data_IF_082900384852
#
_entry.id   IF_082900384852
#
_cell.length_a   1.000
_cell.length_b   1.000
_cell.length_c   1.000
_cell.angle_alpha   90.00
_cell.angle_beta   90.00
_cell.angle_gamma   90.00
#
_symmetry.space_group_name_H-M   'P 1'
#
loop_
_entity.id
_entity.type
_entity.pdbx_description
1 polymer ?
#
# COMPACT_ATOMS: atom_id res chain seq x y z
N UNK A 1 -9.61 23.58 -12.87
CA UNK A 1 -8.52 22.85 -12.44
C UNK A 1 -9.09 21.45 -11.78
N UNK A 2 -8.36 20.12 -12.46
CA UNK A 2 -8.86 18.94 -12.21
C UNK A 2 -8.21 18.44 -10.86
N UNK A 3 -9.07 17.45 -10.10
CA UNK A 3 -8.82 16.08 -9.13
C UNK A 3 -9.35 14.94 -9.13
N UNK A 4 -8.72 14.14 -8.35
CA UNK A 4 -9.12 12.69 -8.47
C UNK A 4 -9.20 12.22 -6.73
N UNK A 5 -10.24 12.25 -6.24
CA UNK A 5 -10.50 11.90 -4.76
C UNK A 5 -10.62 10.49 -4.28
N UNK A 6 -10.32 9.92 -3.56
CA UNK A 6 -10.63 8.71 -2.99
C UNK A 6 -10.57 8.68 -1.62
N UNK A 7 -12.21 7.82 -1.15
CA UNK A 7 -12.66 7.65 -0.09
C UNK A 7 -12.35 5.99 0.25
N UNK A 8 -11.65 5.86 1.50
CA UNK A 8 -11.93 4.51 2.28
C UNK A 8 -12.84 3.94 2.56
N UNK A 9 -13.10 2.97 2.93
CA UNK A 9 -14.81 1.91 2.99
C UNK A 9 -15.00 3.01 4.69
N UNK A 10 -13.90 3.21 5.08
CA UNK A 10 -14.08 3.32 6.72
C UNK A 10 -14.86 4.83 6.19
N UNK A 11 -14.34 5.94 5.91
CA UNK A 11 -15.59 7.02 5.48
C UNK A 11 -16.64 6.63 4.60
N UNK A 12 -17.11 5.48 3.98
CA UNK A 12 -18.01 5.26 3.62
C UNK A 12 -19.47 4.30 4.26
N UNK A 13 -18.83 3.88 5.44
CA UNK A 13 -18.92 2.65 6.20
C UNK A 13 -20.71 2.91 7.07
N UNK A 14 -20.80 4.39 6.69
CA UNK A 14 -22.78 4.35 7.00
C UNK A 14 -23.30 5.00 5.69
N UNK A 15 -24.54 5.39 5.77
CA UNK A 15 -25.02 6.13 5.24
C UNK A 15 -25.05 7.54 5.44
N UNK A 16 -25.25 7.78 6.60
CA UNK A 16 -24.69 8.98 7.26
C UNK A 16 -23.56 9.66 6.98
N UNK A 17 -22.30 8.92 6.59
CA UNK A 17 -21.53 8.97 6.45
C UNK A 17 -20.95 9.92 4.88
N UNK A 18 -21.78 8.76 3.95
CA UNK A 18 -21.91 9.16 2.73
C UNK A 18 -22.56 10.57 2.27
N UNK A 19 -23.81 11.12 3.15
CA UNK A 19 -24.51 11.98 3.03
C UNK A 19 -23.35 13.33 3.38
N UNK A 20 -22.32 13.22 4.45
CA UNK A 20 -21.37 14.30 5.00
C UNK A 20 -20.40 14.32 3.97
N UNK A 21 -20.03 13.06 2.93
CA UNK A 21 -19.02 13.37 1.91
C UNK A 21 -19.92 13.76 0.72
N UNK A 22 -21.15 13.13 0.57
CA UNK A 22 -21.53 14.06 -0.36
C UNK A 22 -22.02 15.72 -0.60
N UNK A 23 -21.99 16.46 0.55
CA UNK A 23 -21.69 17.74 1.26
C UNK A 23 -20.49 18.03 0.89
N UNK A 24 -19.56 17.11 1.36
CA UNK A 24 -18.23 17.47 1.08
C UNK A 24 -18.01 17.55 -0.02
N UNK A 25 -17.89 16.37 -1.14
CA UNK A 25 -17.70 16.94 -2.84
C UNK A 25 -18.38 17.84 -3.16
N UNK A 26 -19.59 18.19 -2.90
CA UNK A 26 -20.83 19.61 -3.64
C UNK A 26 -19.60 20.43 -2.80
N UNK A 27 -18.99 21.08 -1.78
CA UNK A 27 -18.53 22.15 -1.38
C UNK A 27 -17.09 22.13 -2.11
N UNK A 28 -16.31 21.08 -2.34
CA UNK A 28 -14.94 21.17 -2.83
C UNK A 28 -15.24 21.13 -4.18
N UNK A 29 -15.92 20.77 -4.62
CA UNK A 29 -16.29 21.01 -6.26
C UNK A 29 -16.34 22.36 -6.40
N UNK A 30 -17.44 23.53 -5.92
CA UNK A 30 -17.35 24.93 -6.15
C UNK A 30 -16.47 25.34 -5.61
N UNK A 31 -15.71 25.32 -4.96
CA UNK A 31 -14.50 25.68 -4.40
C UNK A 31 -13.31 25.97 -4.81
N UNK A 32 -12.75 24.27 -5.18
CA UNK A 32 -11.33 24.00 -5.65
C UNK A 32 -11.09 23.12 -6.70
N UNK A 33 -12.82 22.59 -7.41
CA UNK A 33 -12.42 21.46 -8.73
C UNK A 33 -13.41 22.38 -9.64
N UNK A 34 -12.81 22.33 -11.03
CA UNK A 34 -13.73 22.74 -12.23
C UNK A 34 -14.20 21.06 -12.54
N UNK A 35 -13.36 20.05 -12.83
CA UNK A 35 -13.47 18.77 -12.51
C UNK A 35 -13.22 17.66 -11.43
N UNK A 36 -13.82 17.00 -11.23
CA UNK A 36 -13.81 15.73 -9.96
C UNK A 36 -14.56 14.72 -10.60
N UNK A 37 -13.26 13.87 -10.48
CA UNK A 37 -13.34 12.02 -10.05
C UNK A 37 -13.69 11.75 -8.80
N UNK A 38 -14.35 10.53 -8.51
CA UNK A 38 -14.82 10.25 -7.23
C UNK A 38 -14.14 9.04 -7.20
N UNK A 39 -13.26 8.40 -6.58
CA UNK A 39 -13.22 6.85 -6.91
C UNK A 39 -13.79 6.16 -4.97
N UNK A 40 -14.27 5.21 -5.13
CA UNK A 40 -14.97 4.97 -3.89
C UNK A 40 -14.45 3.31 -3.32
N UNK A 41 -14.43 3.18 -2.02
CA UNK A 41 -14.09 1.72 -1.40
C UNK A 41 -15.35 1.34 -1.46
N UNK A 42 -15.18 0.24 -1.43
CA UNK A 42 -16.62 -0.42 -0.51
C UNK A 42 -17.10 -0.13 0.76
N UNK A 43 -17.87 -0.20 1.17
CA UNK A 43 -18.97 0.76 2.37
C UNK A 43 -18.17 -0.63 3.76
N UNK A 44 -17.55 0.30 4.53
CA UNK A 44 -16.41 0.36 5.92
C UNK A 44 -16.44 -1.80 5.71
N UNK A 45 -16.58 -3.20 6.06
CA UNK A 45 -16.08 -4.32 6.01
C UNK A 45 -17.34 -5.06 4.58
N UNK A 46 -16.93 -4.57 3.90
CA UNK A 46 -18.63 -4.76 3.07
C UNK A 46 -17.65 -6.45 1.57
N UNK A 47 -16.21 -5.80 1.53
CA UNK A 47 -15.60 -6.64 0.82
C UNK A 47 -15.18 -8.07 1.46
N UNK A 48 -14.69 -7.69 3.21
CA UNK A 48 -14.47 -8.98 3.80
C UNK A 48 -15.46 -9.91 4.05
N UNK A 49 -16.28 -9.23 3.99
CA UNK A 49 -18.07 -10.09 4.56
C UNK A 49 -18.47 -10.83 2.64
N UNK A 50 -18.33 -10.14 2.03
CA UNK A 50 -18.31 -10.91 0.57
C UNK A 50 -17.45 -11.79 -0.12
N UNK A 51 -16.06 -12.03 0.70
CA UNK A 51 -15.25 -13.05 0.52
C UNK A 51 -15.68 -14.03 1.64
N UNK A 52 -16.01 -14.12 2.49
CA UNK A 52 -16.66 -14.66 3.44
C UNK A 52 -17.28 -15.55 3.20
N UNK A 53 -18.35 -14.64 2.24
CA UNK A 53 -19.57 -15.66 1.89
C UNK A 53 -19.60 -16.63 0.45
N UNK A 54 -18.53 -15.94 -0.32
CA UNK A 54 -17.54 -16.62 -1.51
C UNK A 54 -16.94 -18.26 -0.80
N UNK A 55 -16.03 -17.72 0.12
CA UNK A 55 -15.24 -18.99 0.79
C UNK A 55 -16.20 -19.96 1.18
N UNK A 56 -17.35 -19.84 1.94
CA UNK A 56 -18.20 -20.84 2.51
C UNK A 56 -19.30 -21.34 1.43
N UNK A 57 -19.46 -21.07 0.38
CA UNK A 57 -19.50 -21.00 -1.31
C UNK A 57 -18.98 -22.29 -1.82
N UNK A 58 -17.72 -21.55 -2.13
CA UNK A 58 -16.58 -22.20 -2.80
C UNK A 58 -15.10 -22.11 -2.21
N UNK A 59 -14.45 -23.14 -1.88
CA UNK A 59 -13.27 -22.46 -1.02
C UNK A 59 -11.99 -22.81 -2.14
N UNK A 60 -12.45 -23.10 -3.28
CA UNK A 60 -11.54 -22.80 -4.66
C UNK A 60 -11.21 -21.63 -5.56
N UNK A 61 -10.23 -21.88 -6.05
CA UNK A 61 -9.94 -20.27 -6.90
C UNK A 61 -11.50 -20.64 -7.94
N UNK A 62 -12.14 -19.12 -8.47
CA UNK A 62 -13.08 -18.78 -9.29
C UNK A 62 -13.30 -17.32 -9.55
N UNK A 63 -13.15 -18.03 -11.25
CA UNK A 63 -13.59 -16.79 -11.90
C UNK A 63 -14.84 -16.08 -11.26
N UNK A 64 -15.50 -16.81 -11.13
CA UNK A 64 -16.74 -15.99 -10.49
C UNK A 64 -16.43 -15.21 -9.30
N UNK A 65 -15.33 -14.86 -8.66
CA UNK A 65 -15.20 -14.36 -7.43
C UNK A 65 -15.27 -12.93 -7.59
N UNK A 66 -14.20 -11.97 -9.10
CA UNK A 66 -14.96 -10.78 -9.08
C UNK A 66 -16.12 -10.05 -8.84
N UNK A 67 -17.03 -11.09 -9.85
CA UNK A 67 -18.39 -10.90 -9.77
C UNK A 67 -19.37 -10.16 -8.47
N UNK A 68 -18.86 -11.48 -7.24
CA UNK A 68 -19.55 -11.06 -6.35
C UNK A 68 -18.42 -9.95 -5.57
N UNK A 69 -17.48 -9.62 -5.76
CA UNK A 69 -16.59 -9.16 -4.68
C UNK A 69 -16.80 -7.24 -4.79
N UNK A 70 -16.94 -7.18 -6.25
CA UNK A 70 -16.84 -5.61 -6.63
C UNK A 70 -18.09 -5.33 -6.76
N UNK A 71 -19.46 -5.96 -6.51
CA UNK A 71 -20.65 -5.92 -5.59
C UNK A 71 -20.26 -4.29 -5.12
N UNK A 72 -19.41 -4.75 -3.92
CA UNK A 72 -19.25 -3.69 -2.63
C UNK A 72 -19.11 -2.28 -3.05
N UNK A 73 -17.96 -1.66 -4.23
CA UNK A 73 -17.79 -1.07 -4.32
C UNK A 73 -19.16 -0.47 -5.54
N UNK A 74 -19.54 -0.75 -6.46
CA UNK A 74 -20.81 -0.81 -7.06
C UNK A 74 -21.87 -0.07 -6.26
N UNK A 75 -21.79 -0.58 -5.08
CA UNK A 75 -22.71 -0.26 -3.92
C UNK A 75 -22.18 1.42 -3.54
N UNK A 76 -21.25 1.26 -3.23
CA UNK A 76 -20.82 2.50 -2.84
C UNK A 76 -20.80 4.09 -3.56
N UNK A 77 -20.75 3.44 -4.81
CA UNK A 77 -20.87 4.51 -5.60
C UNK A 77 -22.39 4.58 -5.84
N UNK A 78 -23.05 3.83 -6.33
CA UNK A 78 -24.35 3.89 -6.84
C UNK A 78 -25.64 5.35 -4.96
N UNK A 79 -24.93 4.21 -4.22
CA UNK A 79 -25.28 4.91 -2.69
C UNK A 79 -24.61 6.75 -2.74
N UNK A 80 -23.71 6.78 -2.90
CA UNK A 80 -22.66 8.27 -3.21
C UNK A 80 -23.57 9.12 -4.12
N UNK A 81 -24.08 8.60 -5.14
CA UNK A 81 -24.97 9.69 -6.55
C UNK A 81 -25.75 9.75 -6.25
N UNK A 82 -26.50 8.48 -5.32
CA UNK A 82 -27.85 9.25 -4.90
C UNK A 82 -27.90 10.20 -3.77
N UNK A 83 -27.08 10.16 -2.90
CA UNK A 83 -26.85 11.33 -1.64
C UNK A 83 -26.02 12.75 -2.36
N UNK A 84 -25.84 12.92 -3.48
CA UNK A 84 -25.12 14.03 -4.08
C UNK A 84 -26.83 14.42 -5.05
N UNK A 85 -27.29 14.12 -5.88
CA UNK A 85 -28.44 13.87 -6.10
C UNK A 85 -29.61 14.53 -5.40
N UNK A 86 -29.62 14.03 -4.08
CA UNK A 86 -30.47 14.43 -2.87
C UNK A 86 -30.26 15.94 -3.08
N UNK A 87 -29.38 16.44 -2.81
CA UNK A 87 -28.37 17.85 -2.61
C UNK A 87 -28.51 18.68 -3.71
N UNK A 88 -29.21 18.15 -4.95
CA UNK A 88 -28.98 18.47 -6.48
C UNK A 88 -27.46 19.06 -6.82
N UNK A 89 -26.81 17.71 -6.52
CA UNK A 89 -25.46 18.33 -7.14
C UNK A 89 -25.99 17.02 -8.34
N UNK A 90 -25.25 17.64 -9.86
CA UNK A 90 -25.00 16.71 -10.88
C UNK A 90 -23.78 15.69 -11.17
N UNK A 91 -23.79 14.73 -11.42
CA UNK A 91 -22.63 13.81 -11.20
C UNK A 91 -23.02 12.14 -11.77
N UNK A 92 -22.25 11.51 -12.31
CA UNK A 92 -22.38 10.45 -12.94
C UNK A 92 -21.40 9.19 -12.79
N UNK A 93 -22.41 8.11 -12.32
CA UNK A 93 -21.12 6.78 -12.27
C UNK A 93 -20.55 6.07 -13.35
N UNK A 94 -19.24 5.61 -13.66
CA UNK A 94 -18.84 5.31 -14.63
C UNK A 94 -18.14 3.98 -14.12
N UNK A 95 -18.45 3.31 -14.38
CA UNK A 95 -18.02 1.49 -14.15
C UNK A 95 -16.65 1.26 -15.07
N UNK A 96 -15.95 0.39 -14.64
CA UNK A 96 -14.68 -0.38 -15.78
C UNK A 96 -15.13 -0.62 -16.98
N UNK A 97 -16.30 -1.08 -17.55
CA UNK A 97 -16.40 -1.49 -18.78
C UNK A 97 -16.80 -0.01 -19.11
N UNK A 98 -17.13 1.03 -18.95
CA UNK A 98 -17.55 2.08 -19.10
C UNK A 98 -16.30 2.99 -19.84
N UNK A 99 -15.04 3.17 -18.81
CA UNK A 99 -13.75 3.51 -19.73
C UNK A 99 -13.00 2.73 -19.48
N UNK A 100 -13.21 1.66 -20.50
CA UNK A 100 -12.70 0.55 -20.87
C UNK A 100 -10.91 0.62 -19.69
N UNK A 101 -11.22 0.40 -18.30
CA UNK A 101 -10.35 0.02 -17.74
C UNK A 101 -9.63 -1.71 -18.10
N UNK A 102 -8.52 -1.77 -18.22
CA UNK A 102 -8.11 -2.84 -18.43
C UNK A 102 -7.18 -3.42 -17.79
N UNK A 103 -7.13 -4.56 -17.38
CA UNK A 103 -6.44 -5.39 -16.35
C UNK A 103 -5.46 -6.94 -16.79
N UNK A 104 -4.35 -7.04 -16.47
CA UNK A 104 -3.84 -8.34 -16.97
C UNK A 104 -3.63 -9.31 -15.83
N UNK A 105 -3.26 -10.02 -16.28
CA UNK A 105 -3.08 -11.19 -14.64
C UNK A 105 -4.10 -12.14 -14.32
N UNK A 106 -4.19 -12.66 -12.94
CA UNK A 106 -5.39 -13.47 -13.06
C UNK A 106 -6.42 -12.84 -12.16
N UNK A 107 -7.29 -13.37 -12.78
CA UNK A 107 -9.00 -12.43 -12.74
C UNK A 107 -9.28 -11.72 -10.76
N UNK A 108 -8.46 -12.78 -10.08
CA UNK A 108 -8.50 -12.35 -8.73
C UNK A 108 -7.75 -11.57 -7.92
N UNK A 109 -6.71 -11.47 -8.78
CA UNK A 109 -5.33 -10.16 -8.56
C UNK A 109 -4.64 -9.81 -9.57
N UNK A 110 -5.53 -9.29 -10.21
CA UNK A 110 -5.15 -8.61 -11.87
C UNK A 110 -3.98 -6.96 -11.17
N UNK A 111 -3.20 -7.14 -12.77
CA UNK A 111 -2.31 -5.80 -12.07
C UNK A 111 -3.18 -4.99 -13.40
N UNK A 112 -3.57 -3.49 -13.26
CA UNK A 112 -3.97 -2.38 -13.99
C UNK A 112 -2.77 -2.26 -15.20
N UNK A 113 -3.32 -2.14 -16.67
CA UNK A 113 -2.52 -2.45 -17.73
C UNK A 113 -2.77 -1.07 -18.52
N UNK A 114 -4.50 0.01 -18.75
CA UNK A 114 -4.57 0.29 -19.59
C UNK A 114 -6.19 1.19 -19.37
N UNK A 115 -6.06 2.50 -19.58
CA UNK A 115 -7.97 3.17 -19.06
C UNK A 115 -7.77 3.94 -20.56
N UNK A 116 -8.89 3.48 -20.85
CA UNK A 116 -9.61 4.38 -22.34
C UNK A 116 -10.07 5.63 -21.16
N UNK A 117 -9.54 6.95 -21.70
CA UNK A 117 -9.84 8.11 -21.31
C UNK A 117 -11.11 9.00 -21.82
N UNK A 118 -11.51 8.90 -23.28
CA UNK A 118 -12.68 9.42 -24.12
C UNK A 118 -13.89 9.75 -23.54
N UNK A 119 -14.93 8.25 -23.32
CA UNK A 119 -15.79 8.64 -22.33
C UNK A 119 -15.73 9.27 -21.11
N UNK A 120 -14.71 9.04 -20.27
CA UNK A 120 -14.36 10.00 -18.62
C UNK A 120 -14.29 11.22 -19.17
N UNK A 121 -13.49 12.18 -20.13
CA UNK A 121 -13.42 13.01 -20.42
C UNK A 121 -14.51 13.82 -20.59
N UNK A 122 -15.16 13.16 -21.83
CA UNK A 122 -16.66 13.36 -22.08
C UNK A 122 -17.71 13.82 -21.21
N UNK A 123 -17.51 13.30 -20.06
CA UNK A 123 -18.40 12.68 -18.85
C UNK A 123 -18.21 14.22 -17.94
N UNK A 124 -17.27 13.98 -17.57
CA UNK A 124 -16.45 14.92 -16.92
C UNK A 124 -17.27 16.64 -17.50
N UNK A 125 -16.78 16.93 -18.53
CA UNK A 125 -17.20 18.01 -19.42
C UNK A 125 -18.42 18.68 -19.52
N UNK A 126 -19.65 17.53 -19.03
CA UNK A 126 -21.27 17.31 -19.02
C UNK A 126 -21.30 17.53 -17.89
N UNK A 127 -21.01 17.10 -17.12
CA UNK A 127 -21.51 16.76 -15.13
C UNK A 127 -20.51 17.31 -14.33
N UNK A 128 -19.10 17.85 -14.30
CA UNK A 128 -18.00 17.73 -13.77
C UNK A 128 -17.68 17.04 -12.52
N UNK A 129 -18.54 16.44 -12.29
CA UNK A 129 -18.15 15.17 -11.09
C UNK A 129 -18.75 13.76 -11.60
N UNK A 130 -17.73 12.84 -11.52
CA UNK A 130 -17.79 11.49 -11.90
C UNK A 130 -17.36 10.63 -10.81
N UNK A 131 -17.83 9.53 -10.61
CA UNK A 131 -18.00 8.12 -9.89
C UNK A 131 -17.42 7.23 -9.92
N UNK A 132 -16.42 6.50 -9.72
CA UNK A 132 -16.13 5.74 -10.22
C UNK A 132 -15.55 4.21 -9.04
N UNK A 133 -16.24 3.74 -9.29
CA UNK A 133 -15.63 2.58 -8.34
C UNK A 133 -14.39 1.49 -8.20
N UNK A 134 -13.48 2.19 -7.10
CA UNK A 134 -12.24 1.50 -7.51
C UNK A 134 -12.13 0.11 -7.04
N UNK A 135 -11.14 -0.75 -7.18
CA UNK A 135 -10.53 -1.87 -7.17
C UNK A 135 -10.98 -2.75 -7.99
N UNK A 136 -11.78 -2.44 -9.23
CA UNK A 136 -11.91 -2.94 -10.46
C UNK A 136 -11.37 -2.54 -11.93
N UNK A 137 -11.83 -3.49 -12.52
CA UNK A 137 -11.23 -3.76 -14.24
C UNK A 137 -11.73 -4.31 -14.82
N UNK A 138 -11.44 -4.45 -16.09
CA UNK A 138 -12.17 -5.58 -17.00
C UNK A 138 -10.65 -6.04 -17.50
N UNK A 139 -10.65 -7.50 -18.15
CA UNK A 139 -9.61 -8.02 -19.07
C UNK A 139 -10.11 -7.77 -20.42
N UNK A 140 -9.59 -8.64 -21.17
CA UNK A 140 -9.23 -7.91 -22.56
C UNK A 140 -10.90 -8.73 -23.60
N UNK A 141 -11.05 -9.88 -22.54
CA UNK A 141 -12.53 -10.41 -23.22
C UNK A 141 -13.98 -9.53 -22.48
N UNK A 142 -13.39 -8.74 -21.54
CA UNK A 142 -14.90 -7.77 -20.89
C UNK A 142 -15.24 -7.91 -19.66
N UNK A 143 -14.45 -9.34 -19.21
CA UNK A 143 -14.71 -9.98 -18.06
C UNK A 143 -14.07 -9.04 -16.41
N UNK A 144 -15.06 -9.07 -16.04
CA UNK A 144 -14.57 -8.31 -14.42
C UNK A 144 -12.99 -8.41 -13.62
N UNK A 145 -12.39 -8.15 -13.30
CA UNK A 145 -11.42 -8.52 -13.03
C UNK A 145 -10.81 -7.57 -10.98
N UNK A 146 -10.94 -8.61 -10.28
CA UNK A 146 -9.56 -7.72 -8.77
C UNK A 146 -8.71 -7.13 -9.22
N UNK A 147 -8.50 -5.91 -8.77
CA UNK A 147 -7.30 -5.10 -8.66
C UNK A 147 -6.61 -5.94 -7.38
N UNK A 148 -5.58 -5.71 -7.65
CA UNK A 148 -4.80 -6.49 -6.21
C UNK A 148 -5.04 -5.39 -4.77
N UNK A 149 -4.80 -6.13 -3.70
CA UNK A 149 -4.69 -5.15 -2.10
C UNK A 149 -4.41 -3.64 -2.60
N UNK A 150 -5.14 -2.89 -2.10
CA UNK A 150 -5.43 -1.54 -2.68
C UNK A 150 -5.14 -1.02 -3.44
N UNK A 151 -6.38 -1.72 -4.41
CA UNK A 151 -7.02 -1.58 -5.89
C UNK A 151 -7.48 -0.21 -6.00
N UNK A 152 -8.16 0.36 -5.03
CA UNK A 152 -8.69 1.56 -4.79
C UNK A 152 -7.97 2.79 -5.00
N UNK A 153 -6.71 2.39 -4.33
CA UNK A 153 -5.70 3.54 -4.40
C UNK A 153 -5.09 3.78 -5.49
N UNK A 154 -4.63 2.41 -6.30
CA UNK A 154 -4.54 1.85 -7.58
C UNK A 154 -4.86 3.02 -8.54
N UNK A 155 -6.88 2.38 -8.76
CA UNK A 155 -7.51 3.49 -9.60
C UNK A 155 -7.43 4.76 -9.52
N UNK A 156 -7.38 5.49 -8.36
CA UNK A 156 -7.09 6.95 -8.36
C UNK A 156 -5.69 7.17 -8.77
N UNK A 157 -4.81 6.76 -8.26
CA UNK A 157 -3.59 7.37 -8.80
C UNK A 157 -3.33 7.14 -10.57
N UNK A 158 -4.12 6.06 -10.48
CA UNK A 158 -3.78 5.47 -12.37
C UNK A 158 -4.42 6.63 -12.97
N UNK A 159 -6.12 6.90 -12.48
CA UNK A 159 -6.81 8.10 -13.07
C UNK A 159 -6.13 9.53 -12.70
N UNK A 160 -5.70 9.60 -11.71
CA UNK A 160 -4.58 11.16 -11.48
C UNK A 160 -3.81 11.27 -12.88
N UNK A 161 -3.12 9.47 -12.96
CA UNK A 161 -2.00 10.16 -13.57
C UNK A 161 -2.37 10.36 -15.04
N UNK A 162 -2.98 9.65 -15.46
CA UNK A 162 -3.63 9.89 -17.01
C UNK A 162 -4.52 11.50 -17.62
N UNK A 163 -4.87 11.75 -16.18
CA UNK A 163 -5.85 12.77 -16.24
C UNK A 163 -5.33 13.64 -16.06
N UNK A 164 -3.84 14.11 -15.92
CA UNK A 164 -3.15 14.99 -15.10
C UNK A 164 -3.54 15.55 -14.34
N UNK A 165 -4.35 15.19 -13.24
CA UNK A 165 -5.00 15.58 -11.95
C UNK A 165 -4.24 15.30 -10.95
N UNK A 166 -4.75 16.40 -9.87
CA UNK A 166 -4.23 16.38 -8.05
C UNK A 166 -4.53 15.35 -7.81
N UNK A 167 -4.30 14.30 -6.80
CA UNK A 167 -4.56 13.03 -6.41
C UNK A 167 -4.88 13.32 -4.67
N UNK A 168 -6.23 13.10 -4.39
CA UNK A 168 -6.71 13.33 -2.99
C UNK A 168 -7.01 11.94 -1.91
N UNK A 169 -6.23 11.40 -1.51
CA UNK A 169 -6.35 9.73 -0.83
C UNK A 169 -6.92 10.35 0.62
N UNK A 170 -7.96 10.23 0.29
CA UNK A 170 -8.80 10.00 2.10
C UNK A 170 -8.54 9.05 2.96
N UNK A 171 -8.23 8.97 4.23
CA UNK A 171 -7.81 7.60 4.89
C UNK A 171 -8.28 8.09 6.13
N UNK A 172 -8.52 6.83 6.67
CA UNK A 172 -8.77 7.06 8.54
C UNK A 172 -7.70 7.24 9.80
N UNK A 173 -6.48 7.69 8.85
CA UNK A 173 -5.30 8.02 9.63
C UNK A 173 -4.89 9.22 9.04
N UNK A 174 -3.62 10.24 10.06
CA UNK A 174 -3.54 11.64 9.18
C UNK A 174 -2.58 11.52 8.71
N UNK A 175 -2.20 10.29 7.78
CA UNK A 175 -1.18 10.33 6.68
C UNK A 175 0.12 9.06 7.15
N UNK A 176 0.93 9.79 6.80
CA UNK A 176 2.66 8.84 7.57
C UNK A 176 2.75 9.37 8.80
N UNK A 177 3.89 8.62 9.44
CA UNK A 177 4.32 9.23 10.88
C UNK A 177 5.80 8.44 10.86
N UNK A 178 6.69 9.34 11.49
CA UNK A 178 8.14 8.61 11.82
C UNK A 178 8.35 7.43 12.49
N UNK A 179 7.29 6.76 13.17
CA UNK A 179 6.46 5.64 13.75
C UNK A 179 5.33 4.96 13.87
N UNK A 180 4.71 3.87 14.16
CA UNK A 180 3.37 3.60 14.27
C UNK A 180 2.96 4.30 15.54
N UNK A 181 1.93 5.52 15.90
CA UNK A 181 1.51 5.74 16.78
C UNK A 181 0.85 5.26 17.82
N UNK A 182 0.36 4.23 17.23
CA UNK A 182 -0.14 3.44 18.44
C UNK A 182 0.72 2.70 19.78
N UNK A 183 1.75 2.65 19.24
CA UNK A 183 2.97 2.02 19.65
C UNK A 183 3.75 3.27 20.42
N UNK A 184 4.02 4.09 19.36
CA UNK A 184 5.55 5.34 19.80
C UNK A 184 4.64 6.48 20.27
N UNK A 185 4.27 7.00 21.13
CA UNK A 185 3.48 7.83 21.68
C UNK A 185 4.39 9.56 21.25
N UNK A 186 5.40 9.63 20.56
CA UNK A 186 6.06 10.22 20.24
C UNK A 186 6.78 10.26 19.16
N UNK A 187 5.53 9.38 18.22
CA UNK A 187 6.16 9.71 17.13
C UNK A 187 5.27 11.09 16.26
N UNK A 188 6.19 11.57 15.47
CA UNK A 188 5.78 12.84 14.83
C UNK A 188 5.24 12.47 13.67
N UNK A 189 4.26 13.13 12.94
CA UNK A 189 3.76 13.46 11.68
C UNK A 189 4.43 13.82 10.56
N UNK A 190 4.46 13.00 9.43
CA UNK A 190 5.43 13.75 8.68
C UNK A 190 4.60 14.13 7.35
N UNK A 191 4.74 15.50 7.33
CA UNK A 191 4.14 16.48 6.60
C UNK A 191 4.39 16.39 4.83
N UNK A 192 5.54 16.04 4.88
CA UNK A 192 6.28 15.95 3.52
C UNK A 192 6.90 14.67 3.37
N UNK A 193 7.10 13.80 2.22
CA UNK A 193 7.20 12.71 2.13
C UNK A 193 7.76 12.38 1.00
N UNK A 194 9.01 11.81 0.75
CA UNK A 194 9.72 11.28 -1.05
C UNK A 194 8.54 9.78 -1.43
N UNK A 195 8.14 9.89 -2.39
CA UNK A 195 7.38 8.76 -3.16
C UNK A 195 7.77 7.07 -2.73
N UNK A 196 9.50 7.18 -3.18
CA UNK A 196 10.31 6.01 -2.82
C UNK A 196 10.24 5.74 -1.13
N UNK A 197 10.25 6.18 -0.26
CA UNK A 197 10.69 6.40 1.27
C UNK A 197 9.01 5.80 1.60
N UNK A 198 7.87 6.80 1.04
CA UNK A 198 6.43 6.20 1.26
C UNK A 198 6.45 4.71 1.17
N UNK A 199 6.80 4.64 -0.19
CA UNK A 199 7.13 2.55 -0.54
C UNK A 199 7.41 2.00 -0.08
N UNK A 200 8.93 2.04 0.73
CA UNK A 200 9.48 1.50 1.75
C UNK A 200 8.73 1.65 3.21
N UNK A 201 8.10 2.77 3.76
CA UNK A 201 7.59 2.65 4.90
C UNK A 201 5.87 1.34 4.52
N UNK A 202 5.31 1.99 3.64
CA UNK A 202 4.28 0.87 3.70
C UNK A 202 4.65 -0.84 3.17
N UNK A 203 5.83 -1.04 2.48
CA UNK A 203 6.28 -2.19 2.30
C UNK A 203 6.33 -3.13 3.85
N UNK A 204 7.57 -1.92 4.51
CA UNK A 204 7.54 -2.44 6.19
C UNK A 204 6.87 -2.04 6.90
N UNK A 205 5.32 -2.17 6.90
CA UNK A 205 4.43 -2.26 7.79
C UNK A 205 3.61 -1.01 8.17
N UNK A 206 3.90 0.09 7.47
CA UNK A 206 3.27 1.78 7.34
C UNK A 206 1.55 1.16 6.90
N UNK A 207 0.79 0.92 7.09
CA UNK A 207 -0.69 0.74 6.88
C UNK A 207 -1.67 2.34 6.80
N UNK A 208 -0.45 3.02 5.75
CA UNK A 208 -1.19 4.05 5.67
C UNK A 208 -1.95 4.40 3.72
N UNK A 209 -1.23 3.35 2.93
CA UNK A 209 -1.37 3.10 1.44
C UNK A 209 -0.46 1.59 1.17
N UNK A 210 -1.04 1.31 -0.04
CA UNK A 210 -0.43 -0.30 -0.23
C UNK A 210 0.68 0.57 -1.08
N UNK A 211 2.10 -0.45 -0.82
CA UNK A 211 3.22 -0.22 -2.03
C UNK A 211 2.83 -0.27 -3.34
N UNK A 212 2.16 -0.92 -3.74
CA UNK A 212 2.04 -1.46 -5.38
C UNK A 212 1.10 -0.26 -6.22
N UNK A 213 0.18 0.62 -5.55
CA UNK A 213 -0.67 1.98 -5.56
C UNK A 213 0.80 2.83 -5.27
N UNK A 214 1.61 3.05 -4.53
CA UNK A 214 2.43 4.06 -4.86
C UNK A 214 3.51 4.19 -6.02
N UNK A 215 3.91 2.80 -6.39
CA UNK A 215 4.93 2.28 -7.78
C UNK A 215 4.08 2.90 -8.76
N UNK A 216 2.96 2.74 -8.80
CA UNK A 216 2.32 3.66 -9.68
C UNK A 216 2.89 5.08 -9.90
N UNK A 217 3.00 5.90 -8.76
CA UNK A 217 2.91 6.91 -8.76
C UNK A 217 4.43 7.46 -8.71
N UNK A 218 5.42 6.30 -8.64
CA UNK A 218 6.74 6.67 -8.48
C UNK A 218 6.96 7.12 -10.25
N UNK A 219 6.45 6.50 -11.11
CA UNK A 219 6.35 6.41 -12.66
C UNK A 219 6.04 8.13 -13.15
N UNK A 220 5.50 8.27 -12.37
CA UNK A 220 4.48 9.47 -12.50
C UNK A 220 4.69 10.98 -12.13
N UNK A 221 4.85 12.32 -12.40
CA UNK A 221 4.96 13.15 -11.59
C UNK A 221 3.55 13.78 -11.12
N UNK A 222 2.93 13.22 -10.46
CA UNK A 222 1.43 13.16 -9.71
C UNK A 222 1.78 13.98 -8.38
N UNK A 223 0.90 14.86 -8.26
CA UNK A 223 0.83 15.62 -6.67
C UNK A 223 -0.50 14.61 -5.90
N UNK A 224 0.58 13.69 -5.61
CA UNK A 224 -0.30 12.87 -4.27
C UNK A 224 -0.68 13.94 -2.77
N UNK A 225 -1.60 13.55 -2.31
CA UNK A 225 -1.81 14.01 -0.97
C UNK A 225 -2.91 12.94 0.02
N UNK A 226 -2.32 12.48 0.59
CA UNK A 226 -2.54 11.10 1.91
C UNK A 226 -3.44 12.16 2.99
N UNK A 227 -4.63 12.32 3.20
CA UNK A 227 -5.35 13.25 4.07
C UNK A 227 -6.04 12.49 5.03
N UNK A 228 -6.67 12.50 6.35
CA UNK A 228 -7.49 12.22 7.38
C UNK A 228 -8.67 12.43 6.74
N UNK A 229 -9.89 11.76 6.19
CA UNK A 229 -11.12 12.00 6.32
C UNK A 229 -12.23 13.76 6.47
N UNK A 230 -11.70 14.23 5.59
CA UNK A 230 -12.55 15.63 5.60
C UNK A 230 -11.90 16.70 6.71
N UNK A 231 -10.62 16.39 6.35
CA UNK A 231 -9.39 17.09 7.26
C UNK A 231 -8.22 17.72 6.41
N UNK A 232 -7.79 18.15 6.04
CA UNK A 232 -6.32 18.77 5.44
C UNK A 232 -5.15 17.82 5.96
N UNK A 233 -5.46 17.63 7.21
CA UNK A 233 -4.08 17.08 8.04
C UNK A 233 -3.71 15.72 7.39
N UNK A 234 -2.53 15.82 6.86
CA UNK A 234 -2.06 14.52 6.29
C UNK A 234 -0.57 14.63 6.00
N UNK A 235 -0.17 13.95 5.14
CA UNK A 235 1.06 14.31 4.15
C UNK A 235 1.06 13.90 3.18
N UNK A 236 1.98 15.08 2.24
CA UNK A 236 2.04 15.32 0.93
C UNK A 236 3.16 14.62 0.23
N UNK A 237 3.12 13.86 -0.78
CA UNK A 237 4.07 12.77 -1.73
C UNK A 237 4.73 13.36 -2.68
N UNK A 238 5.90 13.53 -2.83
CA UNK A 238 6.45 14.42 -4.25
C UNK A 238 8.07 13.04 -4.96
N UNK A 239 8.01 13.48 -5.43
CA UNK A 239 9.37 13.10 -6.02
C UNK A 239 9.78 13.62 -6.06
N UNK A 240 11.04 14.30 -5.41
CA UNK A 240 12.34 14.90 -5.57
C UNK A 240 13.84 14.43 -5.00
N UNK A 241 14.73 14.86 -6.00
CA UNK A 241 15.84 14.18 -5.19
C UNK A 241 16.22 14.71 -4.09
N UNK A 242 16.58 13.17 -3.19
CA UNK A 242 17.46 13.32 -1.92
C UNK A 242 18.86 13.17 -1.50
N UNK A 243 19.50 14.38 -1.36
CA UNK A 243 20.96 14.77 -1.63
C UNK A 243 21.34 14.68 0.13
N UNK A 244 20.48 14.77 1.27
CA UNK A 244 21.10 14.66 2.33
C UNK A 244 20.73 13.83 3.55
N UNK A 245 21.78 13.33 4.44
CA UNK A 245 21.42 12.57 5.26
C UNK A 245 20.02 12.78 6.06
N UNK A 246 19.08 11.95 5.56
CA UNK A 246 17.88 12.26 7.28
C UNK A 246 17.16 10.81 7.42
N UNK A 247 16.61 10.52 8.20
CA UNK A 247 15.55 9.66 8.38
C UNK A 247 14.00 10.12 8.85
N UNK A 248 13.46 9.57 8.06
CA UNK A 248 11.68 9.62 7.65
C UNK A 248 10.64 9.20 8.70
N UNK A 249 11.10 7.86 9.29
CA UNK A 249 10.84 7.34 10.25
C UNK A 249 11.08 5.69 10.03
N UNK A 250 11.07 5.31 10.81
CA UNK A 250 10.71 3.57 11.26
C UNK A 250 9.77 2.73 11.39
N UNK A 251 9.68 1.39 11.14
CA UNK A 251 8.88 0.18 11.06
C UNK A 251 9.57 -0.64 11.62
N UNK A 252 8.73 -1.20 12.23
CA UNK A 252 9.12 -3.01 12.50
C UNK A 252 8.51 -4.09 12.31
N UNK A 253 8.73 -4.90 11.91
CA UNK A 253 7.45 -6.83 11.29
C UNK A 253 7.79 -7.68 12.61
N UNK A 254 6.90 -8.21 13.07
CA UNK A 254 7.25 -9.73 13.62
C UNK A 254 6.60 -10.63 12.61
N UNK A 255 6.96 -11.69 13.02
CA UNK A 255 6.44 -13.11 12.94
C UNK A 255 7.45 -13.28 11.50
N UNK A 256 8.69 -13.13 11.38
CA UNK A 256 9.25 -13.43 10.29
C UNK A 256 10.34 -14.46 10.32
N UNK A 257 10.45 -15.07 9.52
CA UNK A 257 11.26 -16.28 9.48
C UNK A 257 12.44 -15.99 8.17
N UNK A 258 13.88 -16.61 8.92
CA UNK A 258 15.29 -16.28 8.41
C UNK A 258 15.16 -17.90 7.75
N UNK A 259 15.27 -18.04 6.30
CA UNK A 259 15.29 -19.30 5.63
C UNK A 259 16.68 -19.35 5.19
N UNK A 260 17.03 -20.27 5.69
CA UNK A 260 18.58 -20.56 5.10
C UNK A 260 18.88 -21.90 4.75
N UNK A 261 19.88 -21.97 3.07
CA UNK A 261 20.47 -23.38 2.75
C UNK A 261 21.60 -22.92 2.09
N UNK A 262 21.71 -24.28 2.11
CA UNK A 262 23.49 -24.24 1.75
C UNK A 262 23.54 -24.78 0.01
N UNK A 263 22.28 -24.99 -0.73
CA UNK A 263 21.95 -25.22 -2.13
C UNK A 263 22.07 -23.74 -2.58
N UNK A 264 22.94 -23.94 -4.09
CA UNK A 264 23.22 -23.08 -4.78
C UNK A 264 21.87 -22.69 -5.62
N UNK A 265 21.20 -23.34 -5.74
CA UNK A 265 19.63 -23.02 -6.92
C UNK A 265 18.68 -22.70 -5.68
N UNK A 266 18.75 -22.48 -4.31
CA UNK A 266 17.60 -21.98 -3.13
C UNK A 266 17.00 -20.49 -3.88
N UNK A 267 18.24 -19.52 -4.17
CA UNK A 267 17.37 -18.29 -4.79
C UNK A 267 15.92 -18.46 -5.66
N UNK A 268 16.43 -19.62 -7.15
CA UNK A 268 15.56 -19.71 -8.11
C UNK A 268 14.47 -20.72 -7.72
N UNK A 269 14.57 -21.73 -6.99
CA UNK A 269 13.56 -21.88 -6.37
C UNK A 269 12.84 -21.19 -5.54
N UNK A 270 12.96 -20.18 -4.86
CA UNK A 270 11.78 -19.39 -3.97
C UNK A 270 11.43 -18.22 -4.72
N UNK A 271 12.28 -17.86 -5.90
CA UNK A 271 11.95 -16.69 -6.72
C UNK A 271 10.40 -17.73 -7.80
N UNK A 272 11.03 -18.60 -7.81
CA UNK A 272 9.51 -20.01 -8.17
C UNK A 272 8.30 -19.91 -7.40
N UNK A 273 8.83 -20.16 -6.30
CA UNK A 273 7.59 -20.27 -5.07
C UNK A 273 6.99 -18.34 -5.35
N UNK A 274 7.74 -17.51 -4.80
CA UNK A 274 7.02 -16.43 -4.91
C UNK A 274 5.64 -15.95 -6.18
N UNK A 275 6.40 -15.89 -7.40
CA UNK A 275 5.98 -16.08 -8.67
C UNK A 275 4.42 -16.91 -8.59
N UNK A 276 4.48 -17.96 -8.21
CA UNK A 276 3.06 -18.94 -7.97
C UNK A 276 2.26 -18.22 -6.93
N UNK A 277 2.70 -17.57 -6.04
CA UNK A 277 1.94 -17.04 -4.69
C UNK A 277 1.33 -15.60 -4.42
N UNK A 278 1.75 -14.86 -5.41
CA UNK A 278 1.36 -13.23 -5.87
C UNK A 278 0.74 -13.09 -4.92
N UNK A 279 1.42 -13.04 -3.85
CA UNK A 279 1.01 -12.32 -2.27
C UNK A 279 2.33 -12.42 -1.55
N UNK A 280 2.23 -10.85 -1.31
CA UNK A 280 2.85 -9.65 -0.31
C UNK A 280 3.95 -10.72 0.66
N UNK A 281 5.30 -11.30 -0.14
CA UNK A 281 6.17 -12.09 0.10
C UNK A 281 7.90 -10.89 0.07
N UNK A 282 7.72 -10.44 0.97
CA UNK A 282 9.25 -9.86 0.91
C UNK A 282 9.87 -10.45 0.79
N UNK A 283 10.83 -9.85 0.43
CA UNK A 283 11.75 -10.89 -0.93
C UNK A 283 13.17 -9.89 -0.57
N UNK A 284 13.89 -9.90 0.55
CA UNK A 284 14.99 -9.46 0.18
C UNK A 284 16.50 -10.13 0.11
N UNK A 285 17.08 -9.96 -1.21
CA UNK A 285 18.41 -10.78 -1.72
C UNK A 285 19.20 -10.09 -1.32
N UNK A 286 19.78 -11.69 0.07
CA UNK A 286 21.10 -11.01 0.45
C UNK A 286 22.39 -11.65 -0.50
N UNK A 287 23.19 -10.91 -1.15
CA UNK A 287 24.47 -10.77 -1.55
C UNK A 287 25.46 -11.97 -1.22
N UNK A 288 25.49 -13.12 0.23
CA UNK A 288 26.13 -13.78 0.73
C UNK A 288 24.79 -14.99 0.85
N UNK A 289 25.51 -16.15 -0.19
CA UNK A 289 24.60 -17.08 -0.49
C UNK A 289 23.83 -17.52 0.52
N UNK A 290 21.99 -17.47 0.67
CA UNK A 290 21.13 -18.63 0.76
C UNK A 290 20.13 -17.72 2.48
N UNK A 291 20.48 -16.66 2.34
CA UNK A 291 19.47 -16.36 3.83
C UNK A 291 18.52 -15.92 2.88
N UNK A 292 16.87 -15.95 2.94
CA UNK A 292 15.63 -15.04 2.69
C UNK A 292 14.67 -14.73 3.57
N UNK A 293 13.68 -14.26 3.65
CA UNK A 293 13.13 -13.92 4.64
C UNK A 293 11.55 -13.77 4.42
N UNK A 294 10.61 -13.91 5.02
CA UNK A 294 9.01 -14.26 4.62
C UNK A 294 8.69 -14.23 5.83
N UNK A 295 7.14 -12.90 5.46
CA UNK A 295 6.12 -12.66 6.00
C UNK A 295 5.35 -14.14 6.47
N UNK A 296 4.73 -13.58 8.12
CA UNK A 296 3.77 -14.73 8.78
C UNK A 296 2.61 -15.34 7.20
N UNK A 297 2.78 -15.26 6.38
CA UNK A 297 2.40 -15.99 5.55
C UNK A 297 3.03 -17.51 5.27
N UNK A 298 3.89 -17.87 6.00
CA UNK A 298 4.50 -19.29 6.33
C UNK A 298 4.12 -19.97 7.21
N UNK A 299 3.40 -19.60 7.85
CA UNK A 299 2.47 -20.38 8.64
C UNK A 299 1.86 -21.06 8.16
N UNK A 300 1.47 -21.01 6.65
CA UNK A 300 0.45 -21.95 5.34
C UNK A 300 1.53 -22.67 4.85
N UNK A 301 2.65 -22.76 4.71
CA UNK A 301 3.86 -22.96 4.13
C UNK A 301 3.91 -24.44 4.42
N UNK A 302 2.66 -25.09 3.70
CA UNK A 302 2.59 -26.41 4.09
C UNK A 302 4.04 -27.36 3.57
N UNK A 303 5.15 -28.26 4.31
CA UNK A 303 5.78 -28.95 3.36
C UNK A 303 5.49 -29.86 2.00
N UNK A 304 4.30 -29.46 2.02
CA UNK A 304 3.69 -29.96 0.51
C UNK A 304 4.75 -28.98 -0.85
N UNK A 305 4.64 -27.66 -0.69
CA UNK A 305 5.08 -26.76 -1.56
C UNK A 305 6.49 -26.94 -1.70
N UNK A 306 7.45 -27.51 -0.75
CA UNK A 306 8.61 -28.04 -0.73
C UNK A 306 8.82 -29.54 -1.32
N UNK A 307 7.60 -30.30 -1.47
CA UNK A 307 7.63 -31.34 -2.76
C UNK A 307 7.34 -31.61 -3.76
N UNK A 308 6.36 -30.17 -4.02
CA UNK A 308 6.19 -29.99 -5.51
C UNK A 308 7.40 -29.90 -6.64
N UNK A 309 8.15 -29.36 -5.32
CA UNK A 309 9.88 -28.67 -5.94
C UNK A 309 10.99 -29.71 -6.18
N UNK A 310 10.07 -30.76 -6.08
CA UNK A 310 11.56 -32.31 -5.88
C UNK A 310 12.92 -31.67 -5.43
N UNK A 311 12.93 -31.24 -4.40
CA UNK A 311 14.57 -30.76 -4.05
C UNK A 311 14.38 -31.22 -2.92
N UNK A 312 16.00 -32.18 -2.45
CA UNK A 312 15.72 -32.27 -1.02
C UNK A 312 16.33 -31.48 -0.43
N UNK A 313 16.49 -30.36 -0.57
CA UNK A 313 16.77 -29.10 -0.05
C UNK A 313 16.65 -29.29 1.88
N UNK A 314 17.85 -29.09 2.56
CA UNK A 314 17.38 -29.01 3.92
C UNK A 314 17.54 -27.53 4.09
N UNK A 315 16.23 -26.85 4.52
CA UNK A 315 15.91 -25.48 4.86
C UNK A 315 15.86 -25.39 6.33
N UNK A 316 16.93 -24.38 6.93
CA UNK A 316 16.92 -24.06 8.54
C UNK A 316 15.79 -22.91 8.60
N UNK A 317 14.87 -23.18 9.20
CA UNK A 317 13.74 -21.70 9.29
C UNK A 317 14.23 -21.25 11.20
N UNK A 318 14.64 -20.12 10.84
CA UNK A 318 14.64 -19.41 12.10
C UNK A 318 13.88 -18.29 12.18
N UNK A 319 13.10 -18.00 13.97
CA UNK A 319 12.00 -16.98 13.57
C UNK A 319 12.68 -15.71 14.04
N UNK A 320 12.52 -14.55 13.12
CA UNK A 320 13.20 -13.47 13.64
C UNK A 320 11.80 -12.30 13.40
N UNK A 321 12.51 -10.98 13.75
CA UNK A 321 12.03 -9.97 13.78
C UNK A 321 12.80 -8.65 12.62
N UNK A 322 12.38 -7.33 11.91
CA UNK A 322 12.53 -6.61 11.39
C UNK A 322 12.80 -5.72 11.54
N UNK A 323 13.19 -4.58 11.52
CA UNK A 323 13.05 -3.54 11.80
C UNK A 323 14.10 -2.39 10.36
N UNK A 324 13.13 -1.73 10.08
CA UNK A 324 13.27 -0.66 8.95
C UNK A 324 13.15 0.84 9.13
N UNK A 325 14.48 1.32 8.69
CA UNK A 325 14.60 3.04 8.74
C UNK A 325 14.57 3.17 7.81
N UNK A 326 13.85 4.37 6.98
CA UNK A 326 13.59 4.63 6.19
C UNK A 326 13.91 6.30 5.95
N UNK A 327 15.31 6.63 5.11
CA UNK A 327 15.51 8.18 4.71
C UNK A 327 15.96 7.82 3.94
N UNK A 328 17.22 8.83 3.53
CA UNK A 328 17.63 9.31 2.42
C UNK A 328 19.92 9.40 3.32
N UNK A 329 20.35 9.46 2.32
CA UNK A 329 21.73 9.76 2.38
C UNK A 329 22.85 8.53 3.66
N UNK A 330 22.18 7.33 3.68
CA UNK A 330 22.99 6.75 4.79
C UNK A 330 23.94 6.25 4.22
N UNK A 331 24.39 5.91 2.90
CA UNK A 331 26.08 5.30 2.47
C UNK A 331 26.56 6.14 2.59
N UNK A 332 26.50 7.94 3.05
CA UNK A 332 27.21 8.76 2.92
C UNK A 332 27.52 9.09 4.20
N UNK A 333 26.75 8.58 5.56
CA UNK A 333 26.95 8.58 6.79
C UNK A 333 28.09 7.24 7.20
N UNK A 334 29.69 7.23 7.70
CA UNK A 334 30.12 6.36 7.73
C UNK A 334 30.68 6.08 9.08
N UNK A 335 29.83 7.02 10.05
CA UNK A 335 29.69 6.80 11.90
C UNK A 335 28.32 5.59 11.54
N UNK A 336 27.55 5.87 11.31
CA UNK A 336 26.19 5.17 10.99
C UNK A 336 26.09 3.11 11.22
N UNK A 337 27.19 2.89 10.40
CA UNK A 337 27.14 1.56 10.90
C UNK A 337 27.81 1.10 12.33
N UNK A 338 28.89 1.68 12.50
CA UNK A 338 29.21 1.48 14.09
C UNK A 338 28.60 2.04 14.76
N UNK A 339 27.41 3.01 14.87
CA UNK A 339 26.55 3.52 15.79
C UNK A 339 25.44 2.91 16.09
N UNK A 340 24.83 1.78 14.88
CA UNK A 340 24.05 0.46 15.08
C UNK A 340 24.32 -0.51 15.93
N UNK A 341 25.93 -1.24 15.22
CA UNK A 341 26.35 -2.01 16.67
C UNK A 341 26.49 -1.72 17.72
N UNK A 342 26.95 -0.64 18.08
CA UNK A 342 26.91 0.04 19.70
C UNK A 342 26.04 -0.02 19.96
N UNK A 343 24.65 0.08 19.41
CA UNK A 343 23.31 0.51 20.12
C UNK A 343 23.10 -1.24 20.29
N UNK A 344 23.18 -1.73 19.47
CA UNK A 344 22.70 -3.28 19.58
C UNK A 344 23.65 -3.67 20.77
N UNK A 345 24.98 -3.88 20.65
CA UNK A 345 25.70 -4.60 22.18
C UNK A 345 25.33 -3.76 23.31
N UNK A 346 25.12 -2.17 23.29
CA UNK A 346 24.31 -1.56 24.33
C UNK A 346 22.95 -2.16 25.12
N UNK A 347 22.31 -2.67 24.42
CA UNK A 347 21.36 -3.06 24.32
C UNK A 347 21.31 -4.60 24.56
N UNK A 348 21.98 -5.30 24.32
CA UNK A 348 21.98 -6.74 24.60
C UNK A 348 21.21 -7.35 23.25
N UNK A 349 21.39 -6.83 22.24
CA UNK A 349 20.30 -7.58 21.11
C UNK A 349 21.52 -8.09 20.34
N UNK A 350 20.75 -9.13 20.33
CA UNK A 350 21.49 -10.28 18.97
C UNK A 350 21.01 -9.72 17.26
N UNK A 351 21.93 -9.51 16.22
CA UNK A 351 21.54 -9.07 15.09
C UNK A 351 21.93 -10.43 14.48
N UNK A 352 21.11 -10.68 13.64
CA UNK A 352 21.26 -11.91 12.55
C UNK A 352 21.76 -10.29 11.42
N UNK A 353 21.73 -9.92 10.97
CA UNK A 353 21.90 -8.59 10.14
C UNK A 353 21.78 -7.36 10.30
N UNK A 354 22.31 -6.37 9.84
CA UNK A 354 22.63 -5.11 9.36
C UNK A 354 22.95 -4.76 7.79
N UNK A 355 21.77 -4.12 7.35
CA UNK A 355 21.78 -4.15 5.82
C UNK A 355 21.52 -2.34 5.42
N UNK A 356 22.50 -1.59 4.98
CA UNK A 356 22.38 -0.45 4.78
C UNK A 356 22.31 -0.18 2.90
N UNK A 357 21.46 0.51 2.44
CA UNK A 357 21.34 1.09 1.29
C UNK A 357 20.95 2.55 1.39
N UNK A 358 21.06 2.96 -0.07
CA UNK A 358 20.94 4.77 -0.06
C UNK A 358 19.62 4.58 0.81
N UNK A 359 18.58 4.58 1.20
CA UNK A 359 16.95 4.79 1.27
C UNK A 359 16.91 3.90 2.28
N UNK A 360 17.60 3.06 2.54
CA UNK A 360 16.49 1.90 3.93
C UNK A 360 18.13 1.16 4.91
N UNK A 361 17.46 1.20 5.99
CA UNK A 361 18.43 0.34 6.62
C UNK A 361 17.76 -0.58 7.50
N UNK A 362 18.17 -1.98 7.00
CA UNK A 362 17.39 -3.08 7.96
C UNK A 362 18.18 -3.66 8.52
N UNK A 363 17.34 -3.98 10.10
CA UNK A 363 18.07 -4.57 11.04
C UNK A 363 17.20 -5.75 11.72
N UNK A 364 17.60 -7.10 11.14
CA UNK A 364 17.17 -8.50 11.09
C UNK A 364 17.65 -9.12 12.80
N UNK A 365 16.34 -9.11 14.00
CA UNK A 365 16.72 -9.14 15.27
C UNK A 365 16.52 -10.64 15.76
N UNK A 366 16.68 -11.33 17.27
CA UNK A 366 15.86 -12.18 17.41
C UNK A 366 14.16 -11.68 18.07
N UNK A 367 13.52 -12.95 17.86
CA UNK A 367 12.15 -12.38 18.09
C UNK A 367 11.90 -11.68 19.80
N UNK A 368 10.70 -10.42 19.81
CA UNK A 368 10.74 -9.84 20.60
C UNK A 368 11.95 -8.80 21.26
N UNK A 369 12.96 -8.67 19.91
CA UNK A 369 13.77 -7.89 20.15
C UNK A 369 13.75 -6.41 19.20
N UNK A 370 12.87 -6.24 18.57
CA UNK A 370 12.65 -5.54 17.40
C UNK A 370 11.89 -3.93 18.07
N UNK A 371 11.12 -4.44 18.59
CA UNK A 371 10.66 -3.45 19.75
C UNK A 371 11.31 -2.42 20.62
N UNK A 372 11.93 -2.79 21.24
CA UNK A 372 13.16 -2.85 22.56
C UNK A 372 14.14 -1.26 21.36
N UNK A 373 14.79 -2.33 20.40
CA UNK A 373 15.59 -1.53 19.70
C UNK A 373 15.10 -0.54 18.96
N UNK A 374 13.68 -0.68 18.03
CA UNK A 374 12.91 0.12 17.49
C UNK A 374 13.19 2.04 18.35
N UNK A 375 12.49 1.45 19.80
CA UNK A 375 12.11 2.51 20.80
C UNK A 375 13.37 3.72 20.78
N UNK A 376 14.36 2.88 20.94
CA UNK A 376 15.77 3.31 20.98
C UNK A 376 16.27 4.18 19.91
N UNK A 377 16.47 3.36 18.23
CA UNK A 377 16.38 4.20 17.32
C UNK A 377 15.50 5.27 16.77
N UNK A 378 14.23 5.40 17.31
CA UNK A 378 13.45 6.21 16.96
C UNK A 378 13.85 7.20 18.01
N UNK A 379 14.28 7.18 19.30
CA UNK A 379 14.93 8.61 20.22
C UNK A 379 16.10 9.29 19.63
N UNK A 380 16.95 8.52 19.21
CA UNK A 380 18.06 9.06 18.81
C UNK A 380 18.42 9.31 17.56
N UNK A 381 17.89 8.72 16.51
CA UNK A 381 18.24 8.94 15.16
C UNK A 381 16.58 9.79 14.83
N UNK A 382 15.62 10.12 15.21
CA UNK A 382 14.56 10.81 14.62
C UNK A 382 14.37 12.23 15.79
N UNK A 383 13.59 12.00 17.43
CA UNK A 383 13.52 12.91 17.81
C UNK A 383 14.62 13.68 18.09
N UNK A 384 16.06 13.10 18.51
CA UNK A 384 17.07 13.63 18.79
C UNK A 384 18.22 14.05 17.71
N UNK A 385 18.11 13.69 16.84
CA UNK A 385 18.82 13.30 14.95
C UNK A 385 20.59 13.41 16.08
N UNK A 386 20.77 12.41 16.53
CA UNK A 386 22.30 12.66 17.10
C UNK A 386 23.51 12.22 16.04
N UNK A 387 22.91 11.96 14.91
CA UNK A 387 23.56 11.33 13.81
C UNK A 387 23.12 12.69 12.64
N UNK A 388 22.75 13.37 12.71
CA UNK A 388 22.66 14.60 11.23
C UNK A 388 23.77 15.44 11.28
#
# INVERSE_FOLDING_TARGET
MRFVIKFGGSSLSTVSKVKKIAKFISYFHKTKADELVVVVSAMGKTTDALLKIAKKANNKASDKLPELVCIGEKISANVLALALENINVSNTVLYPENIRMFAKGDKNCSVLSHIETANLLHELETKNIVIIPGFQAIDENGNLCMLSRGGSDTTAIALGTILDAKVIVYTDVKGYYSANPNIFKNAKQIESLNISNAIELSSCGAKVMESTSLEIASTSKTDIKVLKSQTNNGTSLYDFPINFFNVDGLSFKNNLYLLKSKDDNFPQIIEKICEKQAKNIYFDHYLNKNAYFFSSVLDNFKPRMLKEINSPLKIQKIKCEMITIVGSGFLSNSKLKSYLYKTCKKLNIYTFKISISPTTIKIIVKPNQALLLSKQLHKDMILRRDLA
#
